data_IF_304024818514
#
_entry.id   IF_304024818514
#
_cell.length_a   1.000
_cell.length_b   1.000
_cell.length_c   1.000
_cell.angle_alpha   90.00
_cell.angle_beta   90.00
_cell.angle_gamma   90.00
#
_symmetry.space_group_name_H-M   'P 1'
#
loop_
_entity.id
_entity.type
_entity.pdbx_description
1 polymer ?
#
# COMPACT_ATOMS: atom_id res chain seq x y z
N UNK A 1 -18.37 50.88 -17.82
CA UNK A 1 -17.71 50.24 -15.89
C UNK A 1 -18.51 49.33 -15.50
N UNK A 2 -19.80 49.21 -16.19
CA UNK A 2 -20.56 48.21 -15.66
C UNK A 2 -20.03 46.92 -16.09
N UNK A 3 -19.29 46.59 -17.51
CA UNK A 3 -18.65 45.54 -18.10
C UNK A 3 -17.82 45.30 -17.31
N UNK A 4 -16.66 45.84 -16.72
CA UNK A 4 -15.67 45.40 -16.41
C UNK A 4 -15.77 44.70 -14.66
N UNK A 5 -17.29 44.87 -14.31
CA UNK A 5 -17.14 44.50 -12.84
C UNK A 5 -17.82 42.84 -12.76
N UNK A 6 -18.67 42.75 -14.31
CA UNK A 6 -18.96 41.84 -14.33
C UNK A 6 -17.58 40.48 -14.86
N UNK A 7 -17.04 41.06 -15.51
CA UNK A 7 -15.26 40.17 -15.54
C UNK A 7 -14.54 39.78 -14.43
N UNK A 8 -14.50 40.89 -13.42
CA UNK A 8 -14.07 40.58 -12.06
C UNK A 8 -14.33 39.34 -11.02
N UNK A 9 -16.11 39.49 -11.68
CA UNK A 9 -17.14 38.92 -10.67
C UNK A 9 -17.23 37.23 -11.21
N UNK A 10 -16.61 37.20 -12.30
CA UNK A 10 -16.60 35.67 -12.93
C UNK A 10 -15.11 35.09 -13.02
N UNK A 11 -14.34 35.78 -12.54
CA UNK A 11 -12.66 35.23 -12.40
C UNK A 11 -12.47 34.93 -10.84
N UNK A 12 -13.84 35.68 -9.68
CA UNK A 12 -13.44 34.66 -8.70
C UNK A 12 -14.23 33.70 -8.50
N UNK A 13 -15.12 33.10 -9.71
CA UNK A 13 -15.65 32.08 -8.66
C UNK A 13 -15.43 30.67 -9.80
N UNK A 14 -13.52 30.55 -10.23
CA UNK A 14 -13.00 29.46 -10.52
C UNK A 14 -11.68 29.30 -9.35
N UNK A 15 -12.05 30.02 -8.44
CA UNK A 15 -11.00 30.01 -7.27
C UNK A 15 -11.40 28.59 -6.15
N UNK A 16 -12.73 28.42 -6.41
CA UNK A 16 -13.35 27.55 -5.86
C UNK A 16 -13.43 26.16 -5.47
N UNK A 17 -12.62 25.53 -6.85
CA UNK A 17 -12.51 23.41 -7.06
C UNK A 17 -11.39 22.72 -6.37
N UNK A 18 -11.12 23.55 -5.22
CA UNK A 18 -10.40 22.17 -4.61
C UNK A 18 -11.08 21.39 -3.90
N UNK A 19 -10.92 20.49 -5.26
CA UNK A 19 -11.00 19.01 -5.22
C UNK A 19 -10.70 18.23 -3.34
N UNK A 20 -11.36 18.40 -2.79
CA UNK A 20 -10.56 17.83 -1.35
C UNK A 20 -9.99 16.80 -1.59
N UNK A 21 -9.01 16.31 -1.95
CA UNK A 21 -7.85 15.17 -2.09
C UNK A 21 -7.86 14.75 -1.33
N UNK A 22 -8.37 13.05 -1.63
CA UNK A 22 -8.40 12.14 -0.18
C UNK A 22 -6.93 11.95 0.25
N UNK A 23 -6.85 11.77 1.04
CA UNK A 23 -5.52 11.44 2.22
C UNK A 23 -4.73 10.41 1.85
N UNK A 24 -3.99 9.38 1.45
CA UNK A 24 -3.75 8.01 1.99
C UNK A 24 -4.14 7.96 3.64
N UNK A 25 -4.75 6.69 3.40
CA UNK A 25 -4.80 5.88 4.87
C UNK A 25 -3.79 4.87 4.98
N UNK A 26 -3.91 5.70 6.59
CA UNK A 26 -2.26 5.06 7.33
C UNK A 26 -3.34 4.00 8.38
N UNK A 27 -2.44 3.21 8.52
CA UNK A 27 -2.40 2.34 9.74
C UNK A 27 -1.22 1.79 10.54
N UNK A 28 -1.28 1.63 12.10
CA UNK A 28 -0.35 1.28 12.61
C UNK A 28 -0.45 -0.07 13.07
N UNK A 29 0.56 -0.76 13.45
CA UNK A 29 0.83 -2.29 13.41
C UNK A 29 2.19 -2.67 14.30
N UNK A 30 2.13 -3.33 15.23
CA UNK A 30 3.51 -3.74 16.03
C UNK A 30 4.45 -4.47 14.66
N UNK A 31 5.74 -4.25 14.88
CA UNK A 31 6.43 -4.97 13.80
C UNK A 31 6.81 -6.03 14.11
N UNK A 32 7.09 -7.12 13.33
CA UNK A 32 7.36 -8.48 13.00
C UNK A 32 8.30 -8.54 14.01
N UNK A 33 9.74 -7.69 14.47
CA UNK A 33 10.31 -8.33 15.93
C UNK A 33 9.96 -8.06 16.66
N UNK A 34 9.12 -7.14 17.21
CA UNK A 34 8.21 -7.12 18.51
C UNK A 34 7.40 -8.29 18.79
N UNK A 35 6.53 -8.18 17.65
CA UNK A 35 5.99 -9.56 17.72
C UNK A 35 6.37 -10.96 18.00
N UNK A 36 7.58 -10.69 17.14
CA UNK A 36 8.23 -11.98 17.36
C UNK A 36 9.14 -12.13 19.15
N UNK A 37 9.43 -11.56 19.44
CA UNK A 37 9.84 -11.25 20.70
C UNK A 37 8.79 -11.61 21.90
N UNK A 38 7.62 -11.27 21.80
CA UNK A 38 6.67 -11.42 22.48
C UNK A 38 5.74 -12.78 22.62
N UNK A 39 6.41 -13.92 21.57
CA UNK A 39 5.28 -15.12 21.13
C UNK A 39 4.50 -14.58 20.38
N UNK A 40 3.93 -13.31 19.95
CA UNK A 40 2.62 -13.16 18.76
C UNK A 40 2.88 -13.30 17.26
N UNK A 41 3.53 -15.03 16.86
CA UNK A 41 3.95 -15.39 15.56
C UNK A 41 2.96 -16.72 14.95
N UNK A 42 2.54 -16.72 13.89
CA UNK A 42 1.85 -18.06 13.57
C UNK A 42 2.18 -18.49 12.29
N UNK A 43 1.85 -19.44 11.79
CA UNK A 43 2.55 -19.87 10.98
C UNK A 43 1.79 -19.58 9.70
N UNK A 44 2.40 -19.27 8.14
CA UNK A 44 1.23 -19.35 6.96
C UNK A 44 1.71 -20.04 5.81
N UNK A 45 1.20 -21.27 5.18
CA UNK A 45 1.70 -21.82 3.88
C UNK A 45 1.52 -20.93 2.57
N UNK A 46 2.55 -20.67 2.53
CA UNK A 46 2.78 -20.16 1.06
C UNK A 46 3.17 -20.80 -0.33
N UNK A 47 1.85 -21.81 -0.42
CA UNK A 47 1.97 -23.03 -1.77
C UNK A 47 3.09 -24.04 -1.45
N UNK A 48 3.53 -24.46 0.02
CA UNK A 48 4.41 -25.02 0.86
C UNK A 48 5.64 -24.52 1.25
N UNK A 49 5.59 -23.86 0.98
CA UNK A 49 6.94 -22.91 1.64
C UNK A 49 6.23 -22.17 3.28
N UNK A 50 6.67 -22.33 4.33
CA UNK A 50 5.87 -22.49 5.41
C UNK A 50 6.81 -21.04 6.54
N UNK A 51 5.67 -20.05 6.30
CA UNK A 51 6.60 -18.90 7.07
C UNK A 51 5.92 -18.40 8.28
N UNK A 52 6.69 -18.18 8.88
CA UNK A 52 6.61 -17.32 10.40
C UNK A 52 5.67 -15.77 9.89
N UNK A 53 4.75 -15.51 10.80
CA UNK A 53 4.10 -14.15 10.49
C UNK A 53 3.33 -13.74 11.68
N UNK A 54 3.40 -12.23 11.68
CA UNK A 54 2.16 -11.98 12.90
C UNK A 54 0.99 -12.30 13.08
N UNK A 55 1.05 -12.49 13.87
CA UNK A 55 -0.64 -12.73 15.05
C UNK A 55 -0.98 -11.66 15.46
N UNK A 56 -1.35 -10.65 14.75
CA UNK A 56 -1.89 -9.57 15.14
C UNK A 56 -3.30 -9.52 16.03
N UNK A 57 -3.61 -10.60 15.78
CA UNK A 57 -5.26 -10.40 17.05
C UNK A 57 -4.78 -10.77 17.80
N UNK A 58 -3.63 -12.24 18.04
CA UNK A 58 -3.55 -12.33 19.29
C UNK A 58 -3.34 -11.56 20.42
N UNK A 59 -2.11 -10.81 19.58
CA UNK A 59 -1.12 -9.56 20.41
C UNK A 59 -2.06 -8.29 20.78
N UNK A 60 -2.61 -8.15 19.87
CA UNK A 60 -3.77 -6.91 20.66
C UNK A 60 -4.56 -7.49 21.71
N UNK A 61 -5.24 -8.53 21.75
CA UNK A 61 -6.01 -9.74 22.91
C UNK A 61 -4.98 -9.95 23.79
N UNK A 62 -4.02 -10.01 24.14
CA UNK A 62 -3.23 -10.34 25.27
C UNK A 62 -2.73 -9.41 26.01
N UNK A 63 -1.89 -8.49 25.07
CA UNK A 63 -0.91 -7.32 25.62
C UNK A 63 -2.00 -6.11 25.91
N UNK A 64 -1.89 -5.62 26.85
CA UNK A 64 -3.32 -4.50 27.14
C UNK A 64 -1.45 -3.01 26.69
N UNK A 65 -0.63 -3.31 27.07
CA UNK A 65 0.43 -2.10 26.56
C UNK A 65 0.13 -2.03 25.16
N UNK A 66 0.28 -2.60 24.21
CA UNK A 66 0.57 -3.04 22.91
C UNK A 66 -1.04 -1.75 22.45
N UNK A 67 -2.18 -2.49 23.14
CA UNK A 67 -3.44 -1.36 22.33
C UNK A 67 -3.22 -0.02 23.29
N UNK A 68 -2.75 0.17 24.10
CA UNK A 68 -2.26 1.54 24.60
C UNK A 68 -1.49 2.34 23.86
N UNK A 69 -0.83 1.72 23.26
CA UNK A 69 0.11 2.09 22.59
C UNK A 69 -0.11 2.53 21.03
N UNK A 70 -0.54 1.20 20.59
CA UNK A 70 -1.74 1.83 19.23
C UNK A 70 -2.58 3.26 19.48
N UNK A 71 -3.36 2.75 20.95
CA UNK A 71 -4.40 4.37 21.21
C UNK A 71 -3.19 5.39 21.00
N UNK A 72 -1.85 5.69 21.53
CA UNK A 72 -1.58 6.66 22.03
C UNK A 72 -1.15 7.27 20.46
N UNK A 73 -0.64 6.49 19.48
CA UNK A 73 0.02 6.85 18.47
C UNK A 73 -1.13 7.19 17.31
N UNK A 74 -2.28 6.63 17.54
CA UNK A 74 -3.20 7.00 16.95
C UNK A 74 -3.62 8.16 16.57
N UNK A 75 -3.79 8.72 18.49
CA UNK A 75 -4.34 9.95 18.76
C UNK A 75 -3.31 11.03 18.20
N UNK A 76 -1.93 11.24 18.56
CA UNK A 76 -0.77 11.40 18.31
C UNK A 76 -0.98 12.29 17.07
N UNK A 77 -1.41 11.18 15.80
CA UNK A 77 -1.46 11.45 14.55
C UNK A 77 -2.58 12.39 14.13
N UNK A 78 -3.88 11.95 14.65
CA UNK A 78 -4.94 12.63 14.37
C UNK A 78 -4.68 13.83 14.49
N UNK A 79 -4.08 14.22 16.09
CA UNK A 79 -3.95 15.48 16.34
C UNK A 79 -3.10 16.48 15.52
N UNK A 80 -2.44 15.48 14.57
CA UNK A 80 -1.28 16.24 13.39
C UNK A 80 -2.32 16.14 12.23
N UNK A 81 -3.23 15.66 12.01
CA UNK A 81 -4.52 15.65 10.95
C UNK A 81 -4.23 14.92 10.06
N UNK A 82 -3.45 13.30 10.56
CA UNK A 82 -3.38 11.70 10.02
C UNK A 82 -4.26 10.76 10.80
N UNK A 83 -5.69 11.07 10.40
CA UNK A 83 -6.24 9.91 11.12
C UNK A 83 -6.02 8.49 10.91
N UNK A 84 -5.59 7.76 11.75
CA UNK A 84 -5.36 6.27 10.91
C UNK A 84 -6.06 5.43 11.32
N UNK A 85 -6.11 4.56 10.41
CA UNK A 85 -7.55 3.28 10.51
C UNK A 85 -7.25 2.21 11.43
N UNK A 86 -8.55 2.05 12.72
CA UNK A 86 -7.90 0.89 13.98
C UNK A 86 -7.78 0.02 13.17
N UNK A 87 -6.32 -0.78 13.73
CA UNK A 87 -6.12 -2.12 13.38
C UNK A 87 -7.37 -2.93 14.07
N UNK A 88 -7.57 -2.69 15.28
CA UNK A 88 -8.26 -4.42 15.89
C UNK A 88 -10.12 -3.84 15.28
N UNK A 89 -10.85 -2.90 14.80
CA UNK A 89 -11.75 -2.53 13.94
C UNK A 89 -11.23 -3.60 12.65
N UNK A 90 -10.34 -3.56 11.89
CA UNK A 90 -10.27 -4.16 10.54
C UNK A 90 -9.63 -5.22 10.98
N UNK A 91 -9.42 -5.78 12.12
CA UNK A 91 -9.32 -7.51 11.80
C UNK A 91 -11.04 -7.81 12.08
N UNK A 92 -11.42 -7.47 12.61
CA UNK A 92 -13.02 -7.71 13.28
C UNK A 92 -13.62 -8.33 11.77
N UNK A 93 -13.48 -6.64 10.37
CA UNK A 93 -13.96 -7.15 9.41
C UNK A 93 -13.56 -7.76 8.45
N UNK A 94 -12.33 -8.33 8.35
CA UNK A 94 -11.27 -9.65 8.04
C UNK A 94 -12.50 -10.66 8.16
N UNK A 95 -12.18 -10.91 9.67
CA UNK A 95 -13.07 -11.99 10.19
C UNK A 95 -14.36 -12.36 9.73
N UNK A 96 -15.55 -11.27 9.58
CA UNK A 96 -16.80 -11.00 9.02
C UNK A 96 -16.78 -12.05 7.69
N UNK A 97 -16.41 -10.49 6.91
CA UNK A 97 -15.53 -11.12 5.33
C UNK A 97 -15.50 -12.12 5.19
N UNK A 98 -14.34 -13.32 6.04
CA UNK A 98 -13.97 -14.46 5.13
C UNK A 98 -15.25 -15.31 5.87
N UNK A 99 -15.89 -15.31 7.03
CA UNK A 99 -17.15 -15.98 6.98
C UNK A 99 -18.22 -16.03 5.95
N UNK A 100 -18.16 -14.51 5.59
CA UNK A 100 -19.28 -14.37 4.35
C UNK A 100 -18.77 -14.95 3.27
N UNK A 101 -17.53 -14.90 2.57
CA UNK A 101 -17.03 -15.65 1.50
C UNK A 101 -16.92 -17.02 1.88
N UNK A 102 -16.83 -17.61 3.17
CA UNK A 102 -16.87 -19.10 2.98
C UNK A 102 -17.83 -19.37 3.12
N UNK A 103 -19.35 -18.71 2.83
CA UNK A 103 -20.33 -19.25 2.74
C UNK A 103 -21.07 -19.22 1.57
N UNK A 104 -20.63 -18.14 0.49
CA UNK A 104 -20.82 -18.11 -0.63
C UNK A 104 -19.89 -18.56 -1.99
N UNK A 105 -18.56 -18.46 -1.32
CA UNK A 105 -17.65 -19.17 -2.92
C UNK A 105 -17.91 -20.67 -2.67
N UNK A 106 -18.03 -21.07 -4.11
CA UNK A 106 -18.52 -22.80 -4.63
C UNK A 106 -16.89 -23.30 -4.31
N UNK A 107 -17.06 -24.39 -3.98
CA UNK A 107 -14.90 -24.87 -3.61
C UNK A 107 -14.34 -24.97 -5.27
N UNK A 108 -14.96 -24.53 -6.09
CA UNK A 108 -14.74 -24.65 -7.70
C UNK A 108 -13.89 -23.07 -8.28
N UNK A 109 -13.43 -22.22 -7.86
CA UNK A 109 -12.64 -21.35 -7.98
C UNK A 109 -11.15 -21.72 -7.93
N UNK A 110 -10.43 -21.74 -9.40
CA UNK A 110 -9.19 -21.95 -9.51
C UNK A 110 -7.89 -21.34 -8.84
N UNK A 111 -6.93 -21.97 -8.56
CA UNK A 111 -5.76 -21.70 -7.46
C UNK A 111 -5.75 -20.20 -7.33
N UNK A 112 -6.59 -19.53 -6.67
CA UNK A 112 -5.72 -17.96 -5.72
C UNK A 112 -4.71 -18.04 -5.49
N UNK A 113 -3.36 -17.03 -5.48
CA UNK A 113 -2.11 -17.24 -4.90
C UNK A 113 -2.64 -17.24 -3.65
N UNK A 114 -2.02 -17.30 -2.78
CA UNK A 114 -2.10 -17.85 -1.15
C UNK A 114 -1.71 -16.56 -0.75
N UNK A 115 -2.58 -15.72 0.04
CA UNK A 115 -2.46 -13.62 0.52
C UNK A 115 -1.91 -14.09 1.91
N UNK A 116 -0.87 -13.42 2.22
CA UNK A 116 -0.21 -13.64 3.05
C UNK A 116 -1.66 -12.46 4.69
N UNK A 117 -1.03 -12.81 5.42
CA UNK A 117 -2.22 -12.01 6.37
C UNK A 117 -1.94 -10.18 6.64
N UNK A 118 -0.86 -9.64 6.30
CA UNK A 118 -0.27 -8.72 6.24
C UNK A 118 -1.10 -8.00 4.85
N UNK A 119 -0.80 -8.63 3.87
CA UNK A 119 -0.96 -8.42 2.23
C UNK A 119 -2.84 -7.91 2.34
N UNK A 120 -3.51 -9.59 3.07
CA UNK A 120 -4.90 -9.09 3.51
C UNK A 120 -5.22 -7.89 4.20
N UNK A 121 -4.71 -7.60 5.69
CA UNK A 121 -4.83 -6.39 6.05
C UNK A 121 -4.70 -5.23 5.60
N UNK A 122 -3.47 -4.94 4.35
CA UNK A 122 -2.95 -4.14 3.38
C UNK A 122 -4.78 -3.64 2.85
N UNK A 123 -5.00 -5.12 2.09
CA UNK A 123 -5.95 -5.06 1.05
C UNK A 123 -7.25 -4.36 1.87
N UNK A 124 -7.68 -5.10 3.07
CA UNK A 124 -9.06 -4.76 3.49
C UNK A 124 -9.15 -3.76 4.08
N UNK A 125 -7.78 -2.88 4.79
CA UNK A 125 -7.74 -1.64 5.14
C UNK A 125 -7.47 -0.70 3.98
N UNK A 126 -7.51 -1.42 2.86
CA UNK A 126 -7.30 0.18 2.22
C UNK A 126 -6.04 0.84 2.29
N UNK A 127 -5.01 0.61 3.20
CA UNK A 127 -4.05 0.96 3.93
C UNK A 127 -2.79 1.23 2.83
N UNK A 128 -2.64 2.88 2.69
CA UNK A 128 -1.70 3.10 1.79
C UNK A 128 -0.59 2.81 2.39
N UNK A 129 -0.45 3.21 3.56
CA UNK A 129 0.88 3.27 4.00
C UNK A 129 0.48 2.36 5.96
N UNK A 130 1.31 1.55 5.85
CA UNK A 130 1.49 0.89 6.93
C UNK A 130 2.88 1.25 7.87
N UNK A 131 2.52 1.97 9.66
CA UNK A 131 3.12 2.17 10.32
C UNK A 131 3.89 1.38 10.97
N UNK A 132 4.81 0.92 10.95
CA UNK A 132 5.37 -0.17 11.87
C UNK A 132 6.21 0.05 13.17
N UNK A 133 5.30 -0.38 14.19
CA UNK A 133 5.76 -0.07 15.81
C UNK A 133 7.13 -0.91 16.27
N UNK A 134 8.47 -0.49 16.47
CA UNK A 134 9.04 -1.34 17.75
C UNK A 134 9.66 -1.16 18.77
N UNK A 135 9.49 -1.20 19.95
CA UNK A 135 10.10 -1.04 20.80
C UNK A 135 10.53 -1.70 22.13
N UNK A 136 11.33 -1.19 22.95
CA UNK A 136 12.41 -2.02 23.90
C UNK A 136 11.97 -0.91 25.07
N UNK A 137 11.89 -2.00 26.65
CA UNK A 137 11.86 -1.44 27.54
C UNK A 137 13.59 -1.82 28.56
N UNK A 138 14.10 -0.12 28.49
CA UNK A 138 16.04 -0.37 28.61
C UNK A 138 15.43 -0.22 30.82
N UNK A 139 15.92 -0.54 31.34
CA UNK A 139 15.77 -0.43 33.19
C UNK A 139 17.52 -0.48 33.22
N UNK A 140 17.40 0.77 34.53
CA UNK A 140 19.30 1.37 34.64
C UNK A 140 18.52 1.72 36.00
N UNK A 141 18.95 1.11 37.23
CA UNK A 141 18.68 0.69 38.41
C UNK A 141 16.77 0.70 38.52
N UNK A 142 16.58 1.62 38.91
CA UNK A 142 14.93 1.56 39.53
C UNK A 142 14.42 1.99 38.59
N UNK A 143 14.75 2.89 37.22
CA UNK A 143 14.24 3.66 36.46
C UNK A 143 14.17 2.89 35.07
N UNK A 144 13.39 2.88 34.95
CA UNK A 144 12.65 2.43 33.50
C UNK A 144 12.31 3.39 32.07
N UNK A 145 13.03 3.43 30.93
CA UNK A 145 13.12 4.19 29.37
C UNK A 145 12.53 3.22 28.62
N UNK A 146 12.10 4.22 27.40
CA UNK A 146 11.49 3.28 26.13
C UNK A 146 12.80 3.90 24.99
N UNK A 147 13.72 2.71 24.03
CA UNK A 147 13.80 3.27 23.35
C UNK A 147 13.05 2.57 21.85
N UNK A 148 12.20 3.41 20.91
CA UNK A 148 11.54 2.78 20.01
C UNK A 148 11.82 3.09 18.32
N UNK A 149 11.65 2.76 17.61
CA UNK A 149 11.72 2.55 16.23
C UNK A 149 10.12 2.79 15.47
N UNK A 150 10.03 3.95 14.49
CA UNK A 150 8.55 3.95 14.06
C UNK A 150 8.77 4.41 12.34
N UNK A 151 8.57 3.29 12.00
CA UNK A 151 8.63 3.30 10.32
C UNK A 151 7.23 3.36 9.49
N UNK A 152 7.69 4.74 8.80
CA UNK A 152 6.26 4.12 7.45
C UNK A 152 6.83 3.60 6.39
N UNK A 153 5.73 2.90 6.01
CA UNK A 153 5.87 2.21 4.62
C UNK A 153 5.11 2.41 4.24
N UNK A 154 5.07 2.59 2.77
CA UNK A 154 4.35 2.63 1.44
C UNK A 154 3.73 0.63 0.98
N UNK A 155 2.91 0.75 0.95
CA UNK A 155 1.92 -0.31 0.93
C UNK A 155 2.13 -0.87 -1.05
N UNK A 156 2.58 0.02 -1.39
CA UNK A 156 2.70 -0.42 -3.11
C UNK A 156 3.85 -0.58 -3.30
N UNK A 157 5.06 -0.27 -2.34
CA UNK A 157 6.34 -0.19 -3.27
C UNK A 157 7.20 -0.74 -2.33
N UNK A 158 6.47 -1.18 -0.77
CA UNK A 158 7.77 -1.58 0.01
C UNK A 158 8.27 -0.35 0.55
N UNK A 159 8.41 0.65 -0.01
CA UNK A 159 9.60 1.51 0.66
C UNK A 159 9.34 2.13 1.88
N UNK A 160 10.59 2.38 2.99
CA UNK A 160 10.47 3.26 4.08
C UNK A 160 10.40 5.05 3.59
N UNK A 161 9.36 5.37 3.66
CA UNK A 161 9.04 6.69 3.18
C UNK A 161 8.81 7.84 4.58
N UNK A 162 8.67 7.55 5.61
CA UNK A 162 8.86 8.07 7.20
C UNK A 162 9.43 7.19 7.72
N UNK A 163 9.95 8.15 8.88
CA UNK A 163 10.80 7.39 9.86
C UNK A 163 11.38 7.97 11.23
N UNK A 164 10.94 7.56 12.71
CA UNK A 164 11.37 8.34 13.58
C UNK A 164 11.68 6.87 14.48
N UNK A 165 12.90 7.80 15.16
CA UNK A 165 13.87 6.94 16.49
C UNK A 165 13.96 7.89 17.44
N UNK A 166 14.45 6.75 18.93
CA UNK A 166 14.70 7.48 20.11
C UNK A 166 14.48 6.89 21.25
N UNK A 167 15.09 7.73 22.21
CA UNK A 167 15.30 6.84 23.20
C UNK A 167 14.12 8.16 23.74
N UNK A 168 13.61 7.76 25.04
CA UNK A 168 12.87 8.42 26.09
C UNK A 168 13.65 8.80 27.24
N UNK A 169 13.43 9.58 28.40
CA UNK A 169 13.63 10.11 29.37
C UNK A 169 13.61 8.91 30.32
N UNK A 170 14.48 8.65 31.41
CA UNK A 170 14.27 7.60 32.03
C UNK A 170 13.57 7.73 33.58
N UNK A 171 12.18 7.65 33.41
CA UNK A 171 11.40 7.26 35.19
C UNK A 171 11.28 6.08 36.23
N UNK A 172 10.64 6.62 37.37
CA UNK A 172 10.80 5.79 38.34
C UNK A 172 9.36 5.23 38.36
N UNK A 173 8.37 5.90 37.52
CA UNK A 173 6.83 5.88 38.17
C UNK A 173 6.45 5.82 36.32
N UNK A 174 6.30 5.81 35.30
CA UNK A 174 5.99 6.32 34.17
C UNK A 174 5.55 4.78 33.97
N UNK A 175 4.19 4.25 33.36
CA UNK A 175 3.92 3.24 32.46
C UNK A 175 4.55 3.45 31.32
N UNK A 176 4.40 1.76 30.77
CA UNK A 176 5.20 1.62 29.76
C UNK A 176 4.88 2.63 28.35
N UNK A 177 2.99 2.50 28.15
CA UNK A 177 2.58 3.44 26.93
C UNK A 177 2.64 5.02 27.52
N UNK A 178 3.09 5.54 28.45
CA UNK A 178 3.07 6.85 28.59
C UNK A 178 4.72 6.97 28.70
N UNK A 179 5.53 6.31 28.68
CA UNK A 179 7.21 6.33 28.31
C UNK A 179 7.23 6.32 26.93
N UNK A 180 6.68 5.37 26.36
CA UNK A 180 6.75 5.68 24.55
C UNK A 180 5.98 6.41 24.14
N UNK A 181 4.87 7.28 24.93
CA UNK A 181 4.12 8.24 24.11
C UNK A 181 5.21 9.54 24.43
N UNK A 182 5.61 9.85 25.35
CA UNK A 182 6.96 10.64 25.62
C UNK A 182 7.91 11.11 25.00
N UNK A 183 8.61 9.74 24.86
CA UNK A 183 9.07 9.56 23.48
C UNK A 183 9.03 9.80 21.88
N UNK A 184 7.92 9.48 21.58
CA UNK A 184 7.24 9.63 20.47
C UNK A 184 6.64 10.86 19.88
N UNK A 185 6.59 11.59 20.86
CA UNK A 185 5.96 13.12 21.12
C UNK A 185 7.10 14.03 20.08
N UNK A 186 8.43 13.53 20.97
CA UNK A 186 9.50 14.61 20.24
C UNK A 186 9.60 14.69 18.54
N UNK A 187 10.01 13.42 17.87
CA UNK A 187 10.26 13.17 16.37
C UNK A 187 8.58 12.98 15.69
N UNK A 188 7.63 13.19 16.23
CA UNK A 188 6.11 13.09 15.89
C UNK A 188 6.34 14.39 14.59
N UNK A 189 6.88 15.33 14.78
CA UNK A 189 6.48 16.86 13.56
C UNK A 189 7.58 15.90 12.33
N UNK A 190 8.59 15.96 12.72
CA UNK A 190 8.98 15.44 11.48
C UNK A 190 8.99 14.00 10.72
N UNK A 191 8.25 13.06 11.52
CA UNK A 191 7.70 12.21 10.75
C UNK A 191 6.35 12.48 9.87
N UNK A 192 5.38 13.13 10.55
CA UNK A 192 4.58 13.53 9.67
C UNK A 192 4.94 15.05 8.54
N UNK A 193 6.15 15.53 8.77
CA UNK A 193 6.51 15.96 7.72
C UNK A 193 7.03 15.27 6.45
N UNK A 194 7.83 14.25 6.56
CA UNK A 194 8.03 13.13 5.48
C UNK A 194 6.68 12.62 5.06
N UNK A 195 5.58 12.62 5.97
CA UNK A 195 4.27 11.98 5.27
C UNK A 195 3.70 12.90 4.29
N UNK A 196 3.81 14.39 4.61
CA UNK A 196 3.28 15.33 4.05
C UNK A 196 3.94 15.33 2.57
N UNK A 197 5.56 15.50 2.43
CA UNK A 197 6.38 15.28 1.46
C UNK A 197 5.96 14.10 0.82
N UNK A 198 5.52 12.78 1.11
CA UNK A 198 5.41 11.77 -0.11
C UNK A 198 4.33 11.70 -0.35
N UNK A 199 2.82 12.66 0.32
CA UNK A 199 1.92 12.73 -0.10
C UNK A 199 2.11 13.84 -1.43
N UNK A 200 2.63 14.77 -1.67
CA UNK A 200 2.86 15.94 -2.37
C UNK A 200 3.72 15.38 -3.33
N UNK A 201 4.30 14.52 -3.34
CA UNK A 201 5.24 13.51 -3.98
C UNK A 201 4.11 12.97 -5.48
N UNK A 202 2.78 11.94 -4.29
CA UNK A 202 2.50 11.31 -5.04
C UNK A 202 0.95 12.19 -6.07
N UNK A 203 0.86 13.22 -5.62
CA UNK A 203 -0.05 13.79 -5.73
C UNK A 203 0.40 14.41 -7.18
N UNK A 204 1.55 15.37 -6.84
CA UNK A 204 2.40 15.49 -8.20
C UNK A 204 2.88 14.62 -9.52
N UNK A 205 3.47 13.36 -9.28
CA UNK A 205 3.89 12.06 -10.04
C UNK A 205 3.20 10.92 -10.44
N UNK A 206 2.10 10.87 -9.33
CA UNK A 206 1.44 9.63 -9.95
C UNK A 206 1.56 8.27 -8.59
N UNK A 207 1.11 7.10 -8.25
CA UNK A 207 1.42 6.30 -7.50
C UNK A 207 2.53 5.22 -8.59
N UNK A 208 3.31 4.93 -7.57
CA UNK A 208 3.96 4.21 -8.38
C UNK A 208 3.85 2.77 -7.71
N UNK A 209 3.78 1.95 -9.02
CA UNK A 209 3.35 0.67 -8.83
C UNK A 209 4.53 -0.14 -9.71
N UNK A 210 4.52 -1.83 -9.42
CA UNK A 210 4.97 -2.49 -10.53
C UNK A 210 4.31 -4.07 -11.53
N UNK A 211 4.49 -3.59 -12.75
CA UNK A 211 3.85 -4.62 -13.57
C UNK A 211 4.47 -5.50 -14.47
N UNK A 212 4.19 -6.40 -14.12
CA UNK A 212 4.92 -7.64 -15.37
C UNK A 212 4.19 -8.23 -16.25
N UNK A 213 5.00 -8.42 -17.19
CA UNK A 213 3.98 -9.04 -18.20
C UNK A 213 4.38 -10.16 -18.42
N UNK A 214 3.72 -11.56 -18.55
CA UNK A 214 4.18 -12.63 -19.16
C UNK A 214 3.58 -13.33 -20.07
N UNK A 215 3.81 -14.24 -20.53
CA UNK A 215 3.01 -15.44 -21.91
C UNK A 215 3.00 -16.88 -21.79
N UNK A 216 1.70 -17.18 -21.35
CA UNK A 216 1.83 -18.35 -21.29
C UNK A 216 2.48 -19.33 -22.22
N UNK A 217 3.28 -20.39 -22.08
CA UNK A 217 4.39 -20.87 -23.16
C UNK A 217 2.93 -21.90 -23.72
N UNK A 218 2.55 -21.88 -24.44
CA UNK A 218 1.51 -22.19 -25.51
C UNK A 218 2.24 -22.51 -26.92
N UNK A 219 3.43 -21.58 -27.11
CA UNK A 219 3.99 -21.87 -28.47
C UNK A 219 3.43 -21.69 -29.44
N UNK A 220 2.22 -20.57 -29.14
CA UNK A 220 1.18 -19.89 -30.12
C UNK A 220 1.84 -18.53 -30.31
N UNK A 221 2.67 -17.63 -29.36
CA UNK A 221 2.87 -16.51 -29.56
C UNK A 221 3.85 -16.15 -28.31
N UNK A 222 4.74 -15.30 -28.05
CA UNK A 222 5.77 -14.61 -27.57
C UNK A 222 5.37 -13.56 -27.68
N UNK A 223 6.67 -12.22 -26.61
CA UNK A 223 6.36 -11.25 -26.81
C UNK A 223 7.52 -10.06 -28.03
N UNK A 224 8.09 -11.04 -28.50
CA UNK A 224 7.95 -10.37 -30.50
C UNK A 224 7.41 -11.09 -31.20
N UNK A 225 6.53 -11.69 -31.19
CA UNK A 225 5.36 -11.84 -32.12
C UNK A 225 4.88 -10.61 -32.67
N UNK A 226 4.89 -10.09 -34.04
CA UNK A 226 4.90 -8.86 -34.37
C UNK A 226 2.99 -8.95 -34.49
N UNK A 227 2.50 -7.35 -34.65
CA UNK A 227 0.81 -7.29 -34.99
C UNK A 227 1.46 -6.23 -35.87
N UNK A 228 0.87 -6.45 -37.20
CA UNK A 228 0.99 -5.38 -38.62
C UNK A 228 2.67 -4.54 -38.50
N UNK A 229 3.44 -5.47 -38.06
CA UNK A 229 5.18 -5.41 -38.46
C UNK A 229 5.17 -4.72 -36.99
N UNK A 230 4.68 -4.43 -35.80
CA UNK A 230 5.63 -4.26 -34.58
C UNK A 230 5.32 -5.33 -33.90
N UNK A 231 6.17 -5.12 -33.17
CA UNK A 231 6.62 -6.20 -32.21
C UNK A 231 5.78 -6.15 -30.68
N UNK A 232 5.20 -7.37 -30.02
CA UNK A 232 4.22 -7.14 -28.99
C UNK A 232 4.58 -6.51 -27.92
N UNK A 233 6.13 -6.57 -27.81
CA UNK A 233 7.04 -5.39 -26.32
C UNK A 233 6.59 -4.05 -27.21
N UNK A 234 6.98 -3.70 -27.79
CA UNK A 234 6.51 -2.29 -28.62
C UNK A 234 5.66 -1.67 -28.24
N UNK A 235 4.61 -2.78 -28.92
CA UNK A 235 3.21 -1.79 -28.72
C UNK A 235 2.91 -2.06 -26.84
N UNK A 236 3.20 -2.78 -26.10
CA UNK A 236 3.24 -2.57 -24.62
C UNK A 236 3.96 -1.36 -24.25
N UNK A 237 5.22 -0.95 -24.68
CA UNK A 237 5.85 -0.12 -24.03
C UNK A 237 5.46 1.22 -25.04
N UNK A 238 4.46 1.46 -26.05
CA UNK A 238 4.26 2.70 -26.05
C UNK A 238 2.95 2.95 -25.59
N UNK A 239 1.91 1.60 -25.24
CA UNK A 239 0.83 1.80 -24.56
C UNK A 239 1.22 2.81 -23.13
N UNK A 240 2.24 1.71 -22.15
CA UNK A 240 3.05 2.16 -21.24
C UNK A 240 3.43 3.55 -21.21
N UNK A 241 4.04 4.19 -22.08
CA UNK A 241 4.50 5.51 -22.36
C UNK A 241 3.26 6.36 -22.51
N UNK A 242 2.37 5.97 -23.32
CA UNK A 242 0.84 6.84 -22.84
C UNK A 242 -0.08 6.78 -21.82
N UNK A 243 0.16 5.65 -21.04
CA UNK A 243 -0.95 5.89 -19.80
C UNK A 243 -0.05 5.71 -18.84
N UNK A 244 1.10 6.31 -18.73
CA UNK A 244 1.88 6.48 -17.39
C UNK A 244 1.90 8.29 -17.18
N UNK A 245 1.87 8.51 -15.79
CA UNK A 245 1.78 10.09 -15.23
C UNK A 245 3.55 10.28 -15.63
N UNK A 246 3.34 11.40 -16.63
CA UNK A 246 4.92 12.50 -17.16
C UNK A 246 5.31 10.85 -17.79
N UNK A 247 4.80 10.10 -18.56
CA UNK A 247 5.48 9.21 -19.15
C UNK A 247 7.10 8.03 -18.52
N UNK A 248 6.18 7.90 -17.14
CA UNK A 248 7.58 7.66 -16.03
C UNK A 248 7.16 6.24 -16.17
N UNK A 249 7.89 5.22 -16.49
CA UNK A 249 8.35 3.53 -15.99
C UNK A 249 9.30 3.20 -16.35
N UNK A 250 9.68 2.48 -15.69
CA UNK A 250 11.36 1.36 -16.12
C UNK A 250 11.32 0.49 -16.71
N UNK A 251 11.55 -0.33 -17.87
CA UNK A 251 11.45 -1.61 -18.05
C UNK A 251 12.97 -2.33 -17.30
N UNK A 252 12.72 -2.92 -16.31
CA UNK A 252 13.97 -3.70 -15.41
C UNK A 252 14.59 -4.58 -15.78
N UNK A 253 13.86 -5.47 -16.62
CA UNK A 253 13.80 -6.86 -17.52
C UNK A 253 13.06 -7.24 -18.09
N UNK A 254 13.43 -7.77 -19.09
CA UNK A 254 13.20 -8.54 -20.34
C UNK A 254 13.50 -9.71 -21.60
N UNK A 255 12.49 -10.53 -21.66
CA UNK A 255 12.54 -11.78 -22.87
C UNK A 255 11.41 -12.16 -23.20
N UNK A 256 11.99 -12.75 -24.37
CA UNK A 256 10.76 -13.35 -25.27
C UNK A 256 9.49 -13.79 -24.19
N UNK A 257 9.48 -14.28 -23.53
CA UNK A 257 8.23 -14.63 -22.39
C UNK A 257 7.87 -13.62 -21.42
N UNK A 258 8.84 -12.45 -21.08
CA UNK A 258 8.27 -12.18 -19.61
C UNK A 258 9.05 -10.35 -20.00
N UNK A 259 8.25 -9.47 -19.69
CA UNK A 259 8.53 -7.97 -19.46
C UNK A 259 8.21 -7.77 -17.80
N UNK A 260 9.36 -6.73 -17.14
CA UNK A 260 9.16 -6.77 -15.40
C UNK A 260 9.21 -4.88 -16.10
N UNK A 261 8.06 -4.13 -15.55
CA UNK A 261 8.01 -2.87 -15.55
C UNK A 261 8.16 -2.33 -13.88
N UNK A 262 8.96 -1.48 -13.67
CA UNK A 262 9.03 -1.09 -11.98
C UNK A 262 8.99 0.44 -12.13
N UNK A 263 8.70 0.63 -11.08
CA UNK A 263 8.48 2.75 -10.96
C UNK A 263 7.56 3.30 -12.17
N UNK A 264 6.42 2.37 -12.21
CA UNK A 264 5.86 2.66 -13.28
C UNK A 264 4.65 3.85 -12.27
N UNK A 265 4.52 5.35 -12.99
CA UNK A 265 4.01 6.28 -12.14
C UNK A 265 2.71 6.38 -12.97
N UNK A 266 1.11 5.71 -12.37
CA UNK A 266 0.37 5.57 -12.71
C UNK A 266 -0.97 6.92 -12.04
N UNK A 267 -1.90 6.95 -12.46
CA UNK A 267 -2.81 8.17 -12.28
C UNK A 267 -3.15 8.14 -10.77
N UNK A 268 -3.36 8.82 -9.76
CA UNK A 268 -4.03 8.62 -8.21
C UNK A 268 -5.23 7.94 -8.63
N UNK A 269 -5.97 8.52 -9.94
CA UNK A 269 -7.64 8.47 -10.14
C UNK A 269 -8.37 8.20 -11.45
N UNK A 270 -8.92 7.32 -11.94
CA UNK A 270 -9.82 6.98 -12.74
C UNK A 270 -10.53 7.86 -13.00
N UNK A 271 -10.70 8.18 -14.85
CA UNK A 271 -11.25 9.50 -15.00
C UNK A 271 -12.89 9.56 -14.12
N UNK A 272 -13.38 8.72 -13.71
CA UNK A 272 -14.57 8.52 -13.20
C UNK A 272 -14.66 9.16 -11.76
N UNK A 273 -13.07 9.52 -10.94
CA UNK A 273 -12.97 10.31 -9.74
C UNK A 273 -12.84 8.79 -9.06
N UNK A 274 -12.92 7.35 -9.16
CA UNK A 274 -12.58 6.11 -8.54
C UNK A 274 -11.03 6.05 -8.37
N UNK A 275 -10.66 5.51 -6.93
CA UNK A 275 -8.95 5.67 -6.97
C UNK A 275 -8.35 4.19 -8.29
N UNK A 276 -7.18 4.59 -8.45
CA UNK A 276 -6.47 4.06 -9.53
C UNK A 276 -5.17 2.82 -8.40
N UNK A 277 -5.48 1.32 -9.12
CA UNK A 277 -4.77 0.94 -8.36
C UNK A 277 -3.88 -0.16 -9.35
N UNK A 278 -2.51 -0.64 -9.33
CA UNK A 278 -2.10 -1.93 -10.32
C UNK A 278 -3.12 -2.32 -11.15
N UNK A 279 -3.98 -3.30 -10.22
CA UNK A 279 -4.80 -3.86 -10.87
C UNK A 279 -5.60 -3.68 -11.83
N UNK A 280 -6.11 -2.27 -11.76
CA UNK A 280 -6.97 -1.43 -12.81
C UNK A 280 -6.62 -0.78 -13.56
N UNK A 281 -5.42 -0.60 -13.73
CA UNK A 281 -4.02 -0.29 -14.63
C UNK A 281 -3.76 -1.40 -15.62
N UNK A 282 -3.59 -2.47 -15.33
CA UNK A 282 -3.51 -3.80 -16.23
C UNK A 282 -3.81 -4.12 -16.84
N UNK A 283 -5.53 -3.52 -15.66
CA UNK A 283 -6.68 -4.14 -16.70
C UNK A 283 -7.21 -3.13 -17.95
N UNK A 284 -7.10 -1.66 -17.89
CA UNK A 284 -6.81 -1.37 -18.85
C UNK A 284 -6.10 -1.74 -20.28
N UNK A 285 -4.68 -1.93 -19.74
CA UNK A 285 -3.81 -2.79 -20.78
C UNK A 285 -4.48 -3.93 -21.48
N UNK A 286 -4.96 -4.34 -20.67
CA UNK A 286 -5.42 -5.56 -21.38
C UNK A 286 -6.89 -5.63 -21.92
N UNK A 287 -7.99 -4.73 -21.17
CA UNK A 287 -8.56 -4.30 -22.65
C UNK A 287 -7.69 -3.84 -24.35
N UNK A 288 -7.39 -2.99 -23.74
CA UNK A 288 -6.63 -2.48 -25.14
C UNK A 288 -6.05 -3.43 -25.51
N UNK A 289 -5.17 -4.15 -25.75
CA UNK A 289 -4.93 -6.05 -26.54
C UNK A 289 -5.90 -6.53 -26.57
N UNK A 290 -7.24 -6.57 -26.23
CA UNK A 290 -8.31 -7.30 -26.52
C UNK A 290 -8.91 -6.46 -27.76
N UNK A 291 -9.29 -5.57 -27.58
CA UNK A 291 -9.63 -4.70 -28.57
C UNK A 291 -9.08 -4.76 -29.77
N UNK A 292 -7.83 -3.73 -29.71
CA UNK A 292 -6.79 -3.60 -30.70
C UNK A 292 -6.29 -4.50 -31.48
N UNK A 293 -5.83 -5.72 -30.79
CA UNK A 293 -4.88 -6.99 -31.39
C UNK A 293 -5.60 -8.53 -31.01
N UNK A 294 -6.83 -8.33 -30.82
CA UNK A 294 -7.48 -9.78 -30.30
C UNK A 294 -7.11 -10.74 -29.17
N UNK A 295 -5.92 -10.33 -28.44
CA UNK A 295 -4.84 -10.94 -27.41
C UNK A 295 -5.92 -11.14 -26.71
N UNK A 296 -5.92 -12.37 -25.93
CA UNK A 296 -6.50 -12.79 -24.81
C UNK A 296 -5.63 -12.75 -23.70
N UNK A 297 -5.93 -12.34 -22.47
CA UNK A 297 -5.08 -12.81 -21.20
C UNK A 297 -6.41 -12.30 -20.39
N UNK A 298 -5.57 -12.69 -18.78
CA UNK A 298 -5.80 -12.76 -17.61
C UNK A 298 -4.60 -11.70 -16.93
N UNK A 299 -5.52 -11.46 -15.76
CA UNK A 299 -4.77 -10.27 -14.94
C UNK A 299 -5.01 -11.02 -13.12
N UNK A 300 -3.78 -11.16 -12.87
CA UNK A 300 -3.37 -11.24 -11.66
C UNK A 300 -2.61 -10.20 -10.69
N UNK A 301 -2.92 -10.18 -9.49
CA UNK A 301 -2.34 -9.53 -8.15
C UNK A 301 -1.89 -9.98 -7.42
N UNK A 302 -0.89 -9.19 -6.79
CA UNK A 302 -0.26 -9.35 -5.61
C UNK A 302 -0.17 -8.58 -4.59
N UNK A 303 -0.42 -8.40 -3.35
CA UNK A 303 -0.98 -7.23 -2.82
C UNK A 303 -1.24 -5.87 -3.35
N UNK A 304 -1.24 -4.78 -2.98
CA UNK A 304 -1.61 -3.55 -4.00
C UNK A 304 -0.57 -2.94 -4.89
N UNK A 305 0.26 -3.03 -5.24
CA UNK A 305 1.56 -2.42 -5.99
C UNK A 305 1.87 -3.21 -7.31
N UNK A 306 1.29 -4.33 -7.14
CA UNK A 306 2.05 -5.31 -8.18
C UNK A 306 0.73 -6.15 -8.64
N UNK A 307 0.85 -6.02 -10.06
CA UNK A 307 -0.32 -6.72 -10.86
C UNK A 307 0.78 -7.59 -11.88
N UNK A 308 0.23 -8.41 -12.66
CA UNK A 308 0.84 -9.56 -13.42
C UNK A 308 -0.49 -9.63 -14.83
N UNK A 309 -0.06 -9.44 -15.75
CA UNK A 309 -1.02 -9.85 -17.13
C UNK A 309 -0.26 -11.34 -17.77
N UNK A 310 -1.24 -11.95 -17.67
CA UNK A 310 -0.72 -13.23 -18.58
C UNK A 310 -1.45 -13.25 -19.58
N UNK A 311 -0.52 -13.44 -20.54
CA UNK A 311 -1.10 -13.30 -22.08
C UNK A 311 -1.37 -14.73 -22.59
N UNK A 312 -2.44 -15.21 -23.33
CA UNK A 312 -2.56 -16.72 -23.92
C UNK A 312 -3.69 -17.20 -22.45
N UNK A 313 -3.76 -16.70 -21.49
CA UNK A 313 -4.48 -17.54 -20.86
C UNK A 313 -6.07 -17.07 -20.53
N UNK A 314 -6.66 -17.75 -20.84
CA UNK A 314 -8.22 -17.12 -20.81
C UNK A 314 -9.04 -17.68 -19.72
#
# INVERSE_FOLDING_TARGET
MRKSILSIILFCFFLGLSAQEKKPTIMVVPSDVWCNQHGYMTTFDNQGSVQKVPDYKTALQSDADLLLVIGAINTLMADRGFPLKNLESTLKSIEQRMAEDNMTVSKTSGAELAESPLDRLRRTAKADIIMQITWTVNTTGPKKSITYNLQGIDSYTDKQIAGAQGTGDPSFTAEIPVLLQEAVVTHMDNFCFQLQSYFDDLVAKGREVSVDVRVFDTGEMDLETEFNGVELTEIIDEWMNANTVNHIFNKSDASENYIQYEQVRIPLYKTNGATMDAESFVRNLRTYLRQEYQIQSKVMTRGLGRAILVIGEK
#
